data_IF_905216873259
#
_entry.id   IF_905216873259
#
_cell.length_a   1.000
_cell.length_b   1.000
_cell.length_c   1.000
_cell.angle_alpha   90.00
_cell.angle_beta   90.00
_cell.angle_gamma   90.00
#
_symmetry.space_group_name_H-M   'P 1'
#
loop_
_entity.id
_entity.type
_entity.pdbx_description
1 polymer ?
#
# COMPACT_ATOMS: atom_id res chain seq x y z
N UNK A 1 -2.59 26.71 -8.44
CA UNK A 1 -3.56 26.09 -8.51
C UNK A 1 -4.43 25.45 -9.74
N UNK A 2 -4.26 23.94 -9.96
CA UNK A 2 -4.20 23.47 -11.29
C UNK A 2 -6.25 23.21 -11.32
N UNK A 3 -6.68 23.86 -12.43
CA UNK A 3 -8.10 23.69 -13.29
C UNK A 3 -7.93 22.30 -14.01
N UNK A 4 -8.81 21.62 -13.89
CA UNK A 4 -9.37 20.60 -15.23
C UNK A 4 -8.84 21.13 -16.77
N UNK A 5 -8.72 20.36 -17.51
CA UNK A 5 -8.69 20.87 -18.89
C UNK A 5 -7.67 20.29 -19.85
N UNK A 6 -7.67 20.56 -20.50
CA UNK A 6 -6.69 19.80 -22.23
C UNK A 6 -5.11 20.14 -21.81
N UNK A 7 -4.60 21.04 -20.69
CA UNK A 7 -3.13 20.90 -20.99
C UNK A 7 -3.19 20.67 -19.43
N UNK A 8 -3.64 20.21 -18.65
CA UNK A 8 -3.57 19.98 -17.27
C UNK A 8 -2.40 19.34 -16.58
N UNK A 9 -2.34 18.15 -17.66
CA UNK A 9 -0.63 17.35 -17.57
C UNK A 9 -0.09 18.25 -17.31
N UNK A 10 0.55 18.83 -18.00
CA UNK A 10 1.90 19.74 -18.28
C UNK A 10 1.82 21.06 -17.35
N UNK A 11 0.99 21.62 -17.16
CA UNK A 11 0.56 22.80 -16.19
C UNK A 11 0.45 21.93 -14.51
N UNK A 12 0.44 20.44 -14.30
CA UNK A 12 0.49 20.10 -12.90
C UNK A 12 1.94 19.93 -12.90
N UNK A 13 2.64 19.11 -13.86
CA UNK A 13 4.04 18.80 -13.81
C UNK A 13 4.79 20.25 -13.54
N UNK A 14 4.75 21.00 -14.41
CA UNK A 14 5.05 22.22 -14.56
C UNK A 14 5.45 23.34 -12.86
N UNK A 15 3.83 22.95 -12.13
CA UNK A 15 3.89 23.20 -11.02
C UNK A 15 4.27 22.76 -9.90
N UNK A 16 4.48 21.17 -9.99
CA UNK A 16 5.20 20.35 -9.15
C UNK A 16 6.76 20.50 -9.46
N UNK A 17 7.32 21.19 -10.51
CA UNK A 17 8.71 21.15 -10.45
C UNK A 17 9.58 22.31 -9.99
N UNK A 18 8.37 23.55 -10.03
CA UNK A 18 8.66 25.13 -10.10
C UNK A 18 8.05 25.37 -8.60
N UNK A 19 7.84 24.61 -7.71
CA UNK A 19 7.71 24.52 -6.57
C UNK A 19 8.80 24.86 -5.32
N UNK A 20 8.43 25.84 -4.13
CA UNK A 20 9.50 25.96 -3.38
C UNK A 20 9.48 25.17 -2.23
N UNK A 21 10.26 25.20 -1.73
CA UNK A 21 9.57 24.74 0.01
C UNK A 21 8.69 25.60 1.08
N UNK A 22 7.66 24.59 1.71
CA UNK A 22 6.79 25.53 2.01
C UNK A 22 5.21 25.42 1.31
N UNK A 23 5.46 25.43 -0.08
CA UNK A 23 4.40 25.45 -1.11
C UNK A 23 3.41 24.89 -0.68
N UNK A 24 1.99 25.46 -1.17
CA UNK A 24 0.75 24.10 -1.41
C UNK A 24 0.16 24.28 -2.17
N UNK A 25 0.32 22.86 -2.86
CA UNK A 25 -0.54 23.47 -4.56
C UNK A 25 -1.70 22.81 -4.58
N UNK A 26 -3.03 23.20 -4.97
CA UNK A 26 -4.63 22.68 -4.97
C UNK A 26 -4.85 22.44 -6.47
N UNK A 27 -4.87 20.98 -5.91
CA UNK A 27 -5.49 20.57 -7.69
C UNK A 27 -7.12 20.72 -7.16
N UNK A 28 -8.14 21.28 -7.91
CA UNK A 28 -8.90 21.87 -8.18
C UNK A 28 -10.12 20.60 -8.64
N UNK A 29 -11.35 20.33 -7.90
CA UNK A 29 -12.64 19.42 -8.46
C UNK A 29 -12.11 19.42 -9.73
N UNK A 30 -12.38 17.56 -10.18
CA UNK A 30 -12.64 17.53 -11.55
C UNK A 30 -11.90 16.32 -12.50
N UNK A 31 -11.80 15.86 -13.21
CA UNK A 31 -11.73 14.75 -14.18
C UNK A 31 -9.94 15.22 -15.04
N UNK A 32 -8.85 14.74 -15.09
CA UNK A 32 -7.68 15.03 -14.81
C UNK A 32 -7.24 13.46 -15.61
N UNK A 33 -7.10 13.80 -17.32
CA UNK A 33 -6.96 12.42 -18.01
C UNK A 33 -5.08 12.64 -18.28
N UNK A 34 -4.62 11.78 -17.68
CA UNK A 34 -2.94 11.48 -17.82
C UNK A 34 -2.47 10.83 -19.09
N UNK A 35 -1.43 11.21 -19.92
CA UNK A 35 -0.61 10.07 -20.98
C UNK A 35 0.72 9.52 -20.44
N UNK A 36 1.36 10.60 -19.28
CA UNK A 36 2.66 10.77 -18.84
C UNK A 36 2.15 10.76 -17.13
N UNK A 37 3.40 9.36 -16.25
CA UNK A 37 3.52 9.60 -14.84
C UNK A 37 3.61 11.42 -14.48
N UNK A 38 3.30 11.24 -13.56
CA UNK A 38 3.55 12.33 -12.66
C UNK A 38 5.10 12.76 -11.89
N UNK A 39 5.56 13.54 -11.38
CA UNK A 39 6.98 13.56 -10.65
C UNK A 39 7.22 14.56 -9.49
N UNK A 40 7.59 14.60 -8.63
CA UNK A 40 7.84 15.60 -7.08
C UNK A 40 9.20 15.28 -6.84
N UNK A 41 9.74 15.84 -6.61
CA UNK A 41 10.96 16.37 -6.23
C UNK A 41 11.28 17.71 -5.18
N UNK A 42 10.55 18.07 -4.63
CA UNK A 42 10.80 19.28 -3.70
C UNK A 42 10.53 19.10 -2.68
N UNK A 43 11.09 18.88 -1.44
CA UNK A 43 11.24 19.16 -0.11
C UNK A 43 9.77 19.79 0.55
N UNK A 44 9.35 19.37 1.87
CA UNK A 44 8.55 20.41 1.94
C UNK A 44 7.25 20.56 1.58
N UNK A 45 6.43 20.26 1.01
CA UNK A 45 5.32 20.50 -0.15
C UNK A 45 3.90 19.99 0.38
N UNK A 46 3.40 20.79 -0.04
CA UNK A 46 2.13 19.90 0.50
C UNK A 46 1.16 19.92 -1.15
N UNK A 47 0.51 18.64 -1.83
CA UNK A 47 -0.57 18.87 -2.64
C UNK A 47 -1.55 18.38 -2.13
N UNK A 48 -2.67 19.49 -2.36
CA UNK A 48 -4.36 19.01 -1.97
C UNK A 48 -4.72 18.91 -2.93
N UNK A 49 -5.73 17.90 -2.93
CA UNK A 49 -7.57 17.92 -4.29
C UNK A 49 -7.89 18.54 -3.31
N UNK A 50 -9.36 18.79 -4.17
CA UNK A 50 -10.66 18.81 -3.07
C UNK A 50 -11.84 17.60 -2.62
N UNK A 51 -11.10 16.24 -2.20
CA UNK A 51 -11.41 15.11 -2.16
C UNK A 51 -11.29 14.10 -2.75
N UNK A 52 -11.57 12.56 -2.40
CA UNK A 52 -10.83 11.30 -2.95
C UNK A 52 -11.84 10.97 -4.42
N UNK A 53 -12.97 11.76 -4.18
CA UNK A 53 -14.14 11.45 -5.18
C UNK A 53 -14.59 12.89 -5.47
N UNK A 54 -13.23 13.61 -6.09
CA UNK A 54 -13.94 15.06 -6.56
C UNK A 54 -12.57 15.37 -7.50
N UNK A 55 -11.41 15.09 -7.01
CA UNK A 55 -10.49 15.83 -7.84
C UNK A 55 -9.51 14.33 -8.30
N UNK A 56 -10.18 13.93 -9.49
CA UNK A 56 -9.23 12.69 -10.01
C UNK A 56 -8.37 12.71 -11.15
N UNK A 57 -7.00 12.26 -10.82
CA UNK A 57 -6.36 11.93 -11.66
C UNK A 57 -6.36 10.56 -12.27
N UNK A 58 -6.50 10.41 -13.58
CA UNK A 58 -6.58 9.12 -14.31
C UNK A 58 -5.88 9.01 -15.28
N UNK A 59 -4.99 7.79 -15.08
CA UNK A 59 -3.58 7.58 -15.66
C UNK A 59 -4.14 6.15 -16.76
N UNK A 60 -5.19 6.08 -17.15
CA UNK A 60 -5.98 4.86 -18.40
C UNK A 60 -5.03 5.01 -19.56
N UNK A 61 -5.09 6.59 -19.84
CA UNK A 61 -4.14 6.42 -21.03
C UNK A 61 -2.55 6.48 -21.10
N UNK A 62 -2.29 5.94 -20.02
CA UNK A 62 -0.80 6.49 -19.47
C UNK A 62 0.28 5.58 -20.68
N UNK A 63 1.13 6.66 -21.28
CA UNK A 63 1.89 5.64 -22.85
C UNK A 63 2.93 5.52 -21.95
N UNK A 64 3.84 6.83 -21.40
CA UNK A 64 5.39 6.77 -20.15
C UNK A 64 5.06 6.69 -19.09
N UNK A 65 5.92 6.23 -18.34
CA UNK A 65 6.41 6.49 -16.83
C UNK A 65 5.93 4.93 -16.23
N UNK A 66 6.67 4.61 -15.54
CA UNK A 66 6.10 3.71 -14.89
C UNK A 66 5.59 3.69 -13.45
N UNK A 67 4.72 4.47 -13.05
CA UNK A 67 4.29 5.17 -11.74
C UNK A 67 3.25 6.25 -12.34
N UNK A 68 1.98 6.23 -11.93
CA UNK A 68 1.11 7.42 -11.77
C UNK A 68 1.75 8.82 -11.34
N UNK A 69 2.33 8.18 -9.92
CA UNK A 69 2.93 9.58 -9.48
C UNK A 69 4.35 8.85 -8.46
N UNK A 70 5.35 9.53 -9.13
CA UNK A 70 6.54 9.44 -8.40
C UNK A 70 6.57 10.83 -7.13
N UNK A 71 6.88 10.38 -6.28
CA UNK A 71 7.51 11.40 -4.46
C UNK A 71 9.14 10.92 -4.61
N UNK A 72 9.75 11.42 -4.54
CA UNK A 72 11.61 11.18 -4.39
C UNK A 72 12.08 12.30 -2.80
N UNK A 73 11.32 13.03 -2.97
CA UNK A 73 11.61 14.24 -1.91
C UNK A 73 10.54 13.75 -0.82
N UNK A 74 11.54 14.65 0.46
CA UNK A 74 11.31 14.67 2.07
C UNK A 74 9.98 15.53 2.88
N UNK A 75 9.42 15.17 3.36
CA UNK A 75 8.37 16.14 4.13
C UNK A 75 7.19 16.46 3.57
N UNK A 76 6.99 15.46 3.01
CA UNK A 76 5.81 15.69 1.31
C UNK A 76 4.05 15.48 2.15
N UNK A 77 3.27 15.80 1.99
CA UNK A 77 1.65 15.76 2.18
C UNK A 77 0.71 15.26 1.00
N UNK A 78 0.50 14.44 0.82
CA UNK A 78 -0.36 14.23 -0.08
C UNK A 78 -1.74 14.37 0.18
N UNK A 79 -2.81 14.68 -0.16
CA UNK A 79 -4.36 14.74 0.32
C UNK A 79 -5.56 15.11 -0.31
N UNK A 80 -6.63 13.92 -0.54
CA UNK A 80 -7.23 14.43 -1.03
C UNK A 80 -7.82 14.42 -2.50
N UNK A 81 -6.98 13.02 -3.08
CA UNK A 81 -7.38 12.89 -4.41
C UNK A 81 -7.13 11.17 -4.51
N UNK A 82 -7.64 11.43 -6.09
CA UNK A 82 -7.63 9.85 -6.84
C UNK A 82 -6.53 9.87 -7.70
N UNK A 83 -6.08 8.92 -7.48
CA UNK A 83 -5.17 8.09 -8.77
C UNK A 83 -6.05 6.60 -9.65
N UNK A 84 -6.09 7.04 -10.29
CA UNK A 84 -6.95 5.69 -11.27
C UNK A 84 -6.04 5.03 -12.38
N UNK A 85 -6.37 3.99 -11.99
CA UNK A 85 -5.70 3.43 -13.80
C UNK A 85 -4.55 3.37 -14.09
N UNK A 86 -3.30 3.56 -13.25
CA UNK A 86 -1.84 3.38 -13.34
C UNK A 86 -1.33 2.52 -14.07
N UNK A 87 -0.61 2.35 -15.09
CA UNK A 87 0.18 1.54 -15.51
C UNK A 87 0.97 0.77 -14.95
N UNK A 88 1.57 1.43 -13.83
CA UNK A 88 2.14 0.64 -13.18
C UNK A 88 2.06 0.92 -11.22
N UNK A 89 2.66 1.52 -10.46
CA UNK A 89 2.14 1.67 -9.55
C UNK A 89 1.40 3.32 -9.51
N UNK A 90 0.63 3.06 -8.87
CA UNK A 90 -0.31 4.25 -8.42
C UNK A 90 0.27 5.36 -7.98
N UNK A 91 0.95 5.45 -6.63
CA UNK A 91 1.63 6.51 -5.80
C UNK A 91 2.86 5.67 -5.04
N UNK A 92 3.92 5.80 -5.94
CA UNK A 92 5.68 5.81 -5.16
C UNK A 92 6.07 6.55 -4.96
N UNK A 93 6.73 6.43 -3.44
CA UNK A 93 7.08 7.47 -2.62
C UNK A 93 8.63 6.25 -2.11
N UNK A 94 9.72 6.99 -3.04
CA UNK A 94 10.95 6.01 -2.55
C UNK A 94 12.21 7.25 -1.91
N UNK A 95 12.92 6.56 -0.61
CA UNK A 95 13.72 7.13 -0.13
C UNK A 95 12.93 8.49 0.96
N UNK A 96 12.03 8.24 1.28
CA UNK A 96 11.61 9.74 1.35
C UNK A 96 11.28 9.72 2.74
N UNK A 97 11.46 10.79 3.81
CA UNK A 97 11.50 10.74 5.34
C UNK A 97 10.58 12.02 5.39
N UNK A 98 9.54 11.66 6.43
CA UNK A 98 8.15 12.36 6.48
C UNK A 98 7.29 12.56 5.63
N UNK A 99 6.86 11.38 5.08
CA UNK A 99 5.60 10.96 4.24
C UNK A 99 4.49 10.94 4.86
N UNK A 100 3.19 11.71 4.59
CA UNK A 100 1.95 11.57 5.05
C UNK A 100 1.20 11.66 3.35
N UNK A 101 0.67 10.46 3.38
CA UNK A 101 -0.86 9.95 2.45
C UNK A 101 -2.26 10.63 3.12
N UNK A 102 -2.91 10.91 2.75
CA UNK A 102 -4.17 11.57 3.71
C UNK A 102 -5.42 11.41 2.97
N UNK A 103 -6.34 10.48 2.89
CA UNK A 103 -7.69 10.68 2.33
C UNK A 103 -7.33 10.44 1.09
N UNK A 104 -6.21 9.13 0.34
CA UNK A 104 -6.22 9.32 -0.98
C UNK A 104 -6.71 7.91 -0.93
N UNK A 105 -7.37 7.70 -2.81
CA UNK A 105 -7.45 7.06 -3.60
C UNK A 105 -6.87 6.34 -4.50
N UNK A 106 -6.62 5.20 -4.45
CA UNK A 106 -5.85 4.85 -5.64
C UNK A 106 -6.84 3.26 -6.21
N UNK A 107 -7.30 3.04 -7.73
CA UNK A 107 -8.07 2.42 -8.07
C UNK A 107 -7.67 1.94 -9.45
N UNK A 108 -7.75 0.45 -9.58
CA UNK A 108 -8.16 -0.14 -11.17
C UNK A 108 -9.28 -0.56 -11.34
N UNK A 109 -9.81 0.76 -11.88
CA UNK A 109 -11.12 0.52 -12.39
C UNK A 109 -12.00 -0.56 -13.32
N UNK A 110 -11.32 -1.08 -13.76
CA UNK A 110 -11.22 -2.64 -14.46
C UNK A 110 -11.37 -3.87 -13.71
N UNK A 111 -10.94 -4.05 -12.38
CA UNK A 111 -11.65 -4.53 -11.17
C UNK A 111 -9.74 -5.55 -11.32
N UNK A 112 -10.34 -6.42 -10.47
CA UNK A 112 -9.03 -7.06 -10.15
C UNK A 112 -8.24 -8.35 -11.53
N UNK A 113 -7.03 -7.86 -11.77
CA UNK A 113 -6.57 -8.42 -13.21
C UNK A 113 -4.98 -8.24 -12.80
N UNK A 114 -4.22 -9.42 -13.37
CA UNK A 114 -2.88 -9.56 -13.38
C UNK A 114 -2.09 -8.73 -14.14
N UNK A 115 -2.97 -8.18 -14.89
CA UNK A 115 -2.40 -6.64 -15.69
C UNK A 115 -2.61 -5.67 -15.38
N UNK A 116 -2.83 -5.15 -13.53
CA UNK A 116 -2.79 -4.02 -13.32
C UNK A 116 -1.77 -3.95 -12.84
N UNK A 117 -1.11 -2.79 -12.22
CA UNK A 117 -0.02 -2.27 -11.42
C UNK A 117 -0.03 -2.99 -10.50
N UNK A 118 1.28 -3.26 -9.79
CA UNK A 118 1.99 -3.94 -8.39
C UNK A 118 1.04 -3.00 -7.00
N UNK A 119 1.47 -2.15 -7.22
CA UNK A 119 0.99 -0.95 -6.07
C UNK A 119 0.44 -0.31 -5.68
N UNK A 120 -0.85 -0.49 -4.72
CA UNK A 120 -1.51 1.48 -5.14
C UNK A 120 -0.64 2.28 -4.36
N UNK A 121 -0.99 2.58 -2.60
CA UNK A 121 0.52 2.68 -1.96
C UNK A 121 1.73 2.37 -1.65
N UNK A 122 2.44 3.07 -2.55
CA UNK A 122 4.20 2.18 -2.52
C UNK A 122 5.15 2.88 -1.92
N UNK A 123 5.23 3.62 -0.75
CA UNK A 123 6.37 3.75 -0.39
C UNK A 123 7.45 2.77 0.42
N UNK A 124 8.37 2.48 -0.17
CA UNK A 124 9.78 2.23 0.21
C UNK A 124 10.93 3.00 0.56
N UNK A 125 12.15 2.21 1.10
CA UNK A 125 13.17 2.89 1.48
C UNK A 125 13.21 4.18 2.31
N UNK A 126 12.42 4.07 2.82
CA UNK A 126 11.39 5.67 3.80
C UNK A 126 11.17 5.90 4.68
N UNK A 127 11.37 6.81 5.54
CA UNK A 127 11.46 6.68 7.44
C UNK A 127 10.33 7.77 7.37
N UNK A 128 9.29 7.93 8.28
CA UNK A 128 8.11 8.53 9.15
C UNK A 128 7.06 8.72 8.54
N UNK A 129 6.69 7.23 8.26
CA UNK A 129 5.77 7.51 7.01
C UNK A 129 4.16 7.12 7.38
N UNK A 130 3.33 7.94 6.58
CA UNK A 130 1.56 8.09 7.07
C UNK A 130 0.57 7.40 6.19
N UNK A 131 0.00 6.50 6.21
CA UNK A 131 -0.65 6.18 5.37
C UNK A 131 -2.44 6.43 6.06
N UNK A 132 -3.20 7.42 5.94
CA UNK A 132 -4.28 7.58 6.96
C UNK A 132 -5.57 7.81 6.33
N UNK A 133 -6.92 7.73 6.28
CA UNK A 133 -8.14 7.27 5.73
C UNK A 133 -7.92 7.07 4.13
N UNK A 134 -7.17 6.50 3.48
CA UNK A 134 -6.76 6.34 2.35
C UNK A 134 -8.10 5.06 1.79
N UNK A 135 -8.13 4.56 0.73
CA UNK A 135 -8.54 3.87 0.02
C UNK A 135 -7.86 3.00 -0.97
N UNK A 136 -7.74 1.64 -1.30
CA UNK A 136 -6.68 0.98 -2.32
C UNK A 136 -7.82 0.19 -2.79
N UNK A 137 -7.56 -0.21 -4.23
CA UNK A 137 -8.66 -1.21 -4.54
C UNK A 137 -7.95 -1.24 -6.38
N UNK A 138 -7.91 -3.24 -6.46
CA UNK A 138 -7.71 -3.59 -7.55
C UNK A 138 -5.74 -3.71 -7.83
N UNK A 139 -5.05 -3.98 -7.01
CA UNK A 139 -3.76 -4.25 -6.94
C UNK A 139 -3.39 -5.43 -7.45
N UNK A 140 -2.39 -5.59 -8.27
CA UNK A 140 -1.98 -7.19 -9.09
C UNK A 140 -0.71 -7.97 -7.96
N UNK A 141 -0.57 -7.02 -6.39
CA UNK A 141 0.19 -7.16 -5.32
C UNK A 141 -0.42 -7.01 -4.20
N UNK A 142 0.07 -5.52 -3.77
CA UNK A 142 -0.53 -5.05 -2.47
C UNK A 142 -0.97 -3.45 -3.02
N UNK A 143 -2.48 -3.73 -2.36
CA UNK A 143 -3.50 -2.08 -2.20
C UNK A 143 -2.36 -1.06 -1.23
N UNK A 144 -1.94 -1.32 0.21
CA UNK A 144 -1.40 -0.48 0.61
C UNK A 144 0.23 -1.79 0.95
N UNK A 145 1.19 -1.31 0.16
CA UNK A 145 2.42 -1.57 0.70
C UNK A 145 3.73 -0.65 1.11
N UNK A 146 4.20 -0.92 2.49
CA UNK A 146 5.41 -0.09 2.71
C UNK A 146 6.41 -1.29 3.11
N UNK A 147 7.34 -1.62 2.33
CA UNK A 147 8.48 -1.85 2.56
C UNK A 147 9.66 -0.98 2.89
N UNK A 148 10.99 -1.62 3.06
CA UNK A 148 12.08 -1.87 3.72
C UNK A 148 12.65 -0.21 4.46
N UNK A 149 11.28 0.25 5.11
CA UNK A 149 10.73 1.20 5.79
C UNK A 149 10.72 1.57 7.31
N UNK A 150 10.82 2.64 8.14
CA UNK A 150 10.67 2.50 9.44
C UNK A 150 9.86 3.44 10.14
N UNK A 151 9.22 3.64 10.89
CA UNK A 151 8.27 4.48 11.58
C UNK A 151 7.36 4.55 10.84
N UNK A 152 6.28 3.16 11.18
CA UNK A 152 5.30 3.47 10.25
C UNK A 152 4.10 3.38 10.88
N UNK A 153 2.87 4.06 10.14
CA UNK A 153 1.55 4.26 10.41
C UNK A 153 0.71 4.16 9.81
N UNK A 154 0.21 3.00 9.38
CA UNK A 154 -1.23 2.48 8.71
C UNK A 154 -2.08 2.64 8.89
N UNK A 155 -3.59 3.59 8.87
CA UNK A 155 -4.77 3.92 9.85
C UNK A 155 -5.88 4.06 9.20
N UNK A 156 -7.20 3.73 9.52
CA UNK A 156 -8.39 4.18 9.13
C UNK A 156 -8.52 4.04 7.69
N UNK A 157 -7.77 3.07 6.79
CA UNK A 157 -7.71 2.87 5.62
C UNK A 157 -8.61 1.47 5.21
N UNK A 158 -8.28 1.52 4.07
CA UNK A 158 -9.98 0.52 3.08
C UNK A 158 -8.89 -0.15 1.83
N UNK A 159 -8.78 -1.43 2.00
CA UNK A 159 -7.79 -1.85 1.24
C UNK A 159 -8.77 -3.13 0.57
N UNK A 160 -9.49 -3.42 -0.83
CA UNK A 160 -9.76 -4.30 -1.26
C UNK A 160 -9.69 -4.72 -2.55
N UNK A 161 -10.27 -6.00 -2.82
CA UNK A 161 -9.87 -6.32 -4.21
C UNK A 161 -8.44 -6.44 -4.59
N UNK A 162 -7.80 -6.18 -3.68
CA UNK A 162 -5.99 -6.51 -4.25
C UNK A 162 -5.81 -8.23 -3.85
N UNK A 163 -4.65 -8.20 -4.73
CA UNK A 163 -3.97 -9.52 -4.12
C UNK A 163 -3.16 -9.89 -2.17
N UNK A 164 -2.57 -8.95 -1.96
CA UNK A 164 -2.70 -8.38 -0.56
C UNK A 164 -3.03 -7.23 -0.39
N UNK A 165 -3.94 -7.09 0.95
CA UNK A 165 -4.49 -5.76 0.78
C UNK A 165 -3.96 -4.67 1.86
N UNK A 166 -3.36 -5.16 2.83
CA UNK A 166 -1.85 -4.18 3.13
C UNK A 166 -0.92 -4.99 3.47
N UNK A 167 -0.06 -4.45 3.41
CA UNK A 167 1.78 -5.21 3.52
C UNK A 167 2.50 -4.65 3.55
N UNK A 168 3.45 -5.17 5.05
CA UNK A 168 4.53 -4.67 5.68
C UNK A 168 5.62 -5.53 5.40
N UNK A 169 6.62 -4.76 4.38
CA UNK A 169 7.56 -5.77 4.35
C UNK A 169 8.74 -5.38 4.71
N UNK A 170 10.13 -6.24 5.38
CA UNK A 170 10.89 -5.75 5.69
C UNK A 170 11.55 -4.97 6.22
N UNK A 171 10.39 -4.41 7.60
CA UNK A 171 10.31 -2.88 7.76
C UNK A 171 10.43 -3.17 9.24
N UNK A 172 10.64 -1.30 10.10
CA UNK A 172 11.05 -1.66 11.24
C UNK A 172 9.96 -0.58 11.63
N UNK A 173 9.10 -1.19 13.09
CA UNK A 173 8.13 0.01 13.94
C UNK A 173 7.28 0.66 13.24
N UNK A 174 6.31 -0.47 12.85
CA UNK A 174 4.88 -0.33 12.41
C UNK A 174 3.58 -0.22 13.17
N UNK A 175 2.96 0.38 13.35
CA UNK A 175 1.55 0.44 13.54
C UNK A 175 0.71 0.17 12.85
N UNK A 176 -0.12 -0.91 12.31
CA UNK A 176 -1.22 -1.39 11.52
C UNK A 176 -2.25 -1.25 11.97
N UNK A 177 -3.43 -0.22 12.33
CA UNK A 177 -4.48 -0.28 13.24
C UNK A 177 -5.75 0.35 12.58
N UNK A 178 -6.80 0.22 12.87
CA UNK A 178 -8.29 0.51 12.41
C UNK A 178 -8.68 0.59 11.04
N UNK A 179 -7.94 -0.28 10.26
CA UNK A 179 -8.15 -0.67 9.00
C UNK A 179 -9.12 -1.85 8.70
N UNK A 180 -9.72 -1.82 7.55
CA UNK A 180 -10.57 -2.71 7.19
C UNK A 180 -10.32 -3.41 5.23
N UNK A 181 -9.83 -4.58 5.80
CA UNK A 181 -8.57 -5.30 4.48
C UNK A 181 -9.92 -6.80 4.07
N UNK A 182 -10.75 -6.43 3.24
CA UNK A 182 -11.45 -7.23 2.56
C UNK A 182 -11.75 -7.36 1.27
N UNK A 183 -12.05 -8.26 0.57
CA UNK A 183 -12.24 -8.91 -0.55
C UNK A 183 -10.79 -9.10 -1.27
N UNK A 184 -10.13 -9.30 -0.44
CA UNK A 184 -8.69 -9.88 -1.35
C UNK A 184 -8.34 -11.02 -1.18
N UNK A 185 -7.36 -11.09 -1.89
CA UNK A 185 -6.44 -12.79 -2.05
C UNK A 185 -6.23 -12.92 -0.46
N UNK A 186 -5.31 -11.94 0.25
CA UNK A 186 -4.65 -11.70 1.42
C UNK A 186 -4.75 -10.57 2.18
N UNK A 187 -5.52 -10.62 3.49
CA UNK A 187 -5.98 -9.01 4.08
C UNK A 187 -4.87 -8.23 4.43
N UNK A 188 -3.84 -8.85 5.74
CA UNK A 188 -2.72 -8.01 6.27
C UNK A 188 -1.32 -8.82 6.43
N UNK A 189 -0.48 -8.66 5.55
CA UNK A 189 0.87 -9.07 5.35
C UNK A 189 1.85 -8.68 6.29
N UNK A 190 2.50 -9.47 7.21
CA UNK A 190 3.60 -8.60 8.07
C UNK A 190 5.03 -9.81 7.45
N UNK A 191 5.61 -9.39 6.09
CA UNK A 191 6.43 -10.04 6.07
C UNK A 191 8.13 -9.88 6.34
N UNK A 192 9.11 -10.58 6.20
CA UNK A 192 10.44 -10.48 5.86
C UNK A 192 11.42 -11.37 4.82
N UNK A 193 11.39 -10.78 3.64
CA UNK A 193 11.97 -11.33 2.67
C UNK A 193 13.66 -11.61 2.31
N UNK A 194 14.44 -12.41 1.81
CA UNK A 194 15.85 -12.67 1.20
C UNK A 194 16.51 -11.51 0.23
N UNK A 195 17.37 -11.53 0.34
CA UNK A 195 18.11 -10.54 -1.08
C UNK A 195 17.63 -9.08 -1.06
N UNK A 196 16.98 -8.40 0.01
CA UNK A 196 16.82 -6.87 -0.34
C UNK A 196 17.14 -6.07 0.94
N UNK A 197 17.49 -4.76 0.67
CA UNK A 197 18.68 -3.94 0.93
C UNK A 197 18.45 -3.90 2.82
N UNK A 198 17.00 -4.01 3.01
CA UNK A 198 16.72 -3.91 4.45
C UNK A 198 16.44 -5.43 5.21
N UNK A 199 16.88 -5.63 5.67
CA UNK A 199 16.51 -7.28 6.44
C UNK A 199 15.77 -7.19 8.04
N UNK A 200 15.26 -8.62 8.43
CA UNK A 200 15.54 -8.53 9.54
C UNK A 200 14.08 -7.35 9.90
N UNK A 201 13.09 -7.28 9.56
CA UNK A 201 11.59 -6.93 10.21
C UNK A 201 11.11 -7.14 11.29
N UNK A 202 10.60 -6.01 11.94
CA UNK A 202 10.59 -6.08 13.16
C UNK A 202 9.55 -4.81 14.16
N UNK A 203 9.30 -5.22 15.54
CA UNK A 203 8.51 -4.56 16.43
C UNK A 203 7.32 -3.95 15.57
N UNK A 204 6.67 -4.74 14.75
CA UNK A 204 5.08 -4.62 14.32
C UNK A 204 4.28 -4.95 15.01
N UNK A 205 3.13 -3.75 15.25
CA UNK A 205 1.88 -3.89 15.98
C UNK A 205 0.51 -3.51 14.97
N UNK A 206 -0.15 -4.88 15.10
CA UNK A 206 -0.98 -4.94 14.15
C UNK A 206 -2.73 -5.21 15.19
N UNK A 207 -3.19 -4.11 15.63
CA UNK A 207 -4.74 -4.24 16.04
C UNK A 207 -5.86 -2.85 15.63
N UNK A 208 -6.64 -4.04 16.41
CA UNK A 208 -8.24 -2.80 15.63
C UNK A 208 -8.21 -3.05 14.37
N UNK A 209 -7.71 -3.91 13.79
CA UNK A 209 -8.03 -4.05 12.19
C UNK A 209 -9.28 -5.01 11.99
N UNK A 210 -10.23 -4.92 11.07
CA UNK A 210 -10.74 -5.82 9.93
C UNK A 210 -10.59 -6.30 8.90
N UNK A 211 -9.38 -7.79 9.02
CA UNK A 211 -9.65 -8.65 7.87
C UNK A 211 -10.35 -10.06 7.29
N UNK A 212 -11.27 -9.20 6.98
CA UNK A 212 -12.44 -10.25 6.72
C UNK A 212 -13.01 -10.31 5.12
N UNK A 213 -13.92 -11.34 4.94
CA UNK A 213 -14.16 -11.92 3.35
C UNK A 213 -13.00 -11.60 2.74
N UNK A 214 -11.88 -12.08 2.88
CA UNK A 214 -10.71 -12.20 1.44
C UNK A 214 -11.32 -13.82 0.82
N UNK A 215 -11.86 -13.02 0.03
CA UNK A 215 -12.39 -14.12 -1.31
C UNK A 215 -12.17 -14.01 -2.33
N UNK A 216 -11.15 -12.83 -2.89
CA UNK A 216 -11.21 -12.74 -4.56
C UNK A 216 -9.71 -13.78 -4.63
N UNK A 217 -9.70 -14.61 -5.42
CA UNK A 217 -9.08 -15.15 -6.34
C UNK A 217 -7.77 -14.74 -6.63
N UNK A 218 -6.27 -15.47 -6.36
CA UNK A 218 -5.08 -14.70 -6.54
C UNK A 218 -5.05 -14.37 -7.96
N UNK A 219 -4.48 -12.97 -8.33
CA UNK A 219 -4.26 -12.30 -9.64
C UNK A 219 -3.10 -12.13 -10.03
N UNK A 220 -2.26 -12.20 -8.88
CA UNK A 220 -0.37 -11.73 -9.19
C UNK A 220 0.12 -12.53 -10.18
N UNK A 221 0.94 -10.83 -10.95
CA UNK A 221 1.63 -12.25 -12.06
C UNK A 221 2.20 -13.08 -11.25
N UNK A 222 3.12 -14.10 -12.39
CA UNK A 222 3.38 -15.22 -12.62
C UNK A 222 5.09 -14.75 -11.51
N UNK A 223 5.43 -15.02 -10.84
CA UNK A 223 7.06 -15.20 -10.38
C UNK A 223 6.81 -14.15 -8.72
N UNK A 224 5.75 -13.66 -8.85
CA UNK A 224 5.18 -12.27 -7.03
C UNK A 224 5.20 -13.60 -6.20
N UNK A 225 6.25 -13.23 -4.73
CA UNK A 225 5.64 -13.99 -3.88
C UNK A 225 4.25 -13.88 -3.53
N UNK A 226 3.66 -12.41 -3.49
CA UNK A 226 2.42 -12.87 -2.68
C UNK A 226 1.38 -13.63 -3.76
N UNK A 227 1.64 -14.00 -4.87
CA UNK A 227 1.21 -15.04 -5.62
C UNK A 227 0.99 -16.82 -4.83
N UNK A 228 1.59 -16.61 -4.16
CA UNK A 228 1.65 -18.03 -3.18
C UNK A 228 0.70 -17.66 -1.94
N UNK A 229 0.12 -16.31 -1.62
CA UNK A 229 -0.58 -16.33 -0.90
C UNK A 229 -1.90 -16.92 -1.13
N UNK A 230 -2.39 -17.79 -0.26
CA UNK A 230 -3.74 -18.72 -0.55
C UNK A 230 -5.27 -18.02 -0.31
N UNK A 231 -5.90 -18.07 -1.08
CA UNK A 231 -6.95 -17.01 -1.29
C UNK A 231 -7.68 -17.30 0.16
N UNK A 232 -8.33 -16.37 1.12
CA UNK A 232 -8.97 -16.42 2.26
C UNK A 232 -7.96 -16.59 3.54
N UNK A 233 -7.05 -15.59 3.29
CA UNK A 233 -6.01 -15.25 4.24
C UNK A 233 -6.15 -14.08 4.89
N UNK A 234 -6.67 -14.06 6.11
CA UNK A 234 -7.06 -12.76 7.06
C UNK A 234 -5.36 -12.28 7.23
N UNK A 235 -5.08 -12.79 7.93
CA UNK A 235 -3.54 -12.35 8.69
C UNK A 235 -2.44 -13.22 8.49
N UNK A 236 -0.86 -13.14 7.63
CA UNK A 236 -0.15 -13.75 7.84
C UNK A 236 1.11 -13.13 8.29
N UNK A 237 2.23 -13.46 8.95
CA UNK A 237 3.03 -13.17 9.37
C UNK A 237 4.00 -14.60 9.07
N UNK A 238 5.15 -13.62 8.04
CA UNK A 238 6.51 -14.73 7.63
C UNK A 238 7.45 -14.39 7.92
N UNK A 239 8.38 -14.92 8.56
CA UNK A 239 9.89 -14.67 8.72
C UNK A 239 9.86 -13.26 9.64
N UNK A 240 9.12 -13.11 10.16
CA UNK A 240 9.46 -11.15 10.29
C UNK A 240 9.48 -11.49 12.30
N UNK A 241 9.90 -10.77 13.17
CA UNK A 241 10.29 -10.96 14.23
C UNK A 241 9.50 -9.39 15.61
N UNK A 242 9.64 -9.83 16.76
CA UNK A 242 8.60 -8.60 17.45
C UNK A 242 7.52 -8.56 16.76
N UNK A 243 6.61 -9.26 16.71
CA UNK A 243 4.58 -8.65 16.05
C UNK A 243 4.23 -9.18 17.09
N UNK A 244 3.48 -7.96 17.37
CA UNK A 244 2.14 -8.06 18.05
C UNK A 244 0.66 -8.17 17.36
N UNK A 245 -0.37 -8.96 17.26
CA UNK A 245 -1.38 -8.91 16.94
C UNK A 245 -2.59 -9.03 17.45
N UNK A 246 -2.88 -8.22 18.25
CA UNK A 246 -4.12 -8.20 18.97
C UNK A 246 -5.59 -7.27 18.41
N UNK A 247 -6.91 -7.20 19.35
CA UNK A 247 -8.08 -6.72 19.39
C UNK A 247 -8.59 -6.77 17.62
N UNK A 248 -8.06 -7.52 16.85
CA UNK A 248 -8.39 -7.56 15.34
C UNK A 248 -9.54 -8.78 15.40
N UNK A 249 -10.81 -8.27 14.52
CA UNK A 249 -11.60 -8.98 13.70
C UNK A 249 -11.36 -9.86 12.44
N UNK A 250 -11.40 -11.20 12.66
CA UNK A 250 -10.76 -12.01 11.24
C UNK A 250 -12.15 -13.10 11.42
N UNK A 251 -12.93 -12.83 10.10
CA UNK A 251 -13.98 -13.32 9.82
C UNK A 251 -14.04 -13.75 8.28
N UNK A 252 -15.11 -14.44 8.15
CA UNK A 252 -15.17 -15.00 6.24
C UNK A 252 -14.23 -15.47 5.19
N UNK A 253 -12.85 -14.88 5.98
CA UNK A 253 -11.96 -15.62 5.32
C UNK A 253 -11.40 -17.45 4.63
N UNK A 254 -11.80 -18.07 4.36
CA UNK A 254 -12.16 -19.10 3.52
C UNK A 254 -10.96 -20.15 3.96
N UNK A 255 -9.80 -19.55 4.09
CA UNK A 255 -8.39 -20.59 4.23
C UNK A 255 -8.04 -20.54 5.81
N UNK A 256 -7.56 -19.35 5.96
CA UNK A 256 -7.21 -19.40 7.63
C UNK A 256 -7.32 -17.68 7.68
N UNK A 257 -7.74 -17.18 9.47
CA UNK A 257 -8.10 -16.31 9.89
C UNK A 257 -6.23 -15.85 10.37
N UNK A 258 -5.81 -16.58 10.59
CA UNK A 258 -4.04 -16.04 10.84
C UNK A 258 -3.23 -17.20 10.64
N UNK A 259 -2.11 -16.89 9.98
CA UNK A 259 -0.93 -17.61 10.16
C UNK A 259 -0.12 -17.24 10.05
N UNK A 260 0.92 -18.36 10.89
CA UNK A 260 2.79 -18.04 11.38
C UNK A 260 3.14 -19.32 10.70
N UNK A 261 4.19 -18.00 9.50
CA UNK A 261 5.12 -19.26 9.13
C UNK A 261 6.44 -18.37 9.05
N UNK A 262 7.16 -19.71 8.22
CA UNK A 262 8.66 -19.65 8.04
C UNK A 262 8.72 -19.10 6.29
N UNK A 263 9.68 -18.46 5.97
CA UNK A 263 9.96 -18.72 5.16
C UNK A 263 10.80 -19.98 4.09
N UNK A 264 10.06 -20.47 3.30
CA UNK A 264 9.96 -21.72 2.67
C UNK A 264 11.01 -22.39 1.95
N UNK A 265 11.47 -20.86 0.88
CA UNK A 265 12.34 -21.35 -0.22
C UNK A 265 13.43 -21.17 0.04
N UNK A 266 14.34 -21.73 -0.88
CA UNK A 266 16.05 -21.92 -0.72
C UNK A 266 16.37 -20.63 -1.32
N UNK A 267 16.92 -20.06 -0.18
CA UNK A 267 18.09 -18.81 -0.40
C UNK A 267 19.48 -18.87 0.05
N UNK A 268 20.61 -18.37 -0.76
CA UNK A 268 21.97 -18.22 -0.13
C UNK A 268 22.09 -17.03 0.36
N UNK A 269 21.57 -16.32 0.95
CA UNK A 269 21.33 -15.59 1.75
C UNK A 269 21.91 -15.25 3.27
N UNK A 270 23.52 -15.13 3.40
CA UNK A 270 23.77 -15.40 4.63
C UNK A 270 23.49 -14.59 6.15
N UNK A 271 22.78 -13.42 5.87
CA UNK A 271 22.07 -12.92 6.85
C UNK A 271 20.93 -12.96 7.19
N UNK A 272 20.04 -13.56 6.33
CA UNK A 272 18.51 -13.41 6.32
C UNK A 272 18.34 -14.96 7.11
N UNK A 273 16.79 -14.61 8.29
CA UNK A 273 16.73 -15.49 9.00
C UNK A 273 15.30 -15.82 8.87
N UNK A 274 14.76 -17.08 8.33
CA UNK A 274 13.87 -17.32 7.60
C UNK A 274 12.64 -17.62 8.62
N UNK A 275 12.55 -17.50 10.10
CA UNK A 275 11.79 -18.28 11.00
C UNK A 275 10.87 -17.41 11.61
N UNK A 276 9.58 -16.71 12.15
CA UNK A 276 9.00 -15.93 12.85
C UNK A 276 9.49 -16.34 14.03
N UNK A 277 9.52 -15.05 14.88
CA UNK A 277 10.65 -14.63 16.70
C UNK A 277 9.81 -14.20 17.20
N UNK A 278 9.20 -14.42 18.48
CA UNK A 278 8.63 -13.53 19.47
C UNK A 278 7.43 -12.45 18.73
N UNK A 279 6.64 -13.85 18.59
CA UNK A 279 5.25 -13.38 18.26
C UNK A 279 4.09 -13.55 19.31
N UNK A 280 3.13 -12.49 19.15
CA UNK A 280 2.51 -12.16 20.52
C UNK A 280 1.08 -12.26 19.93
N UNK A 281 -0.14 -13.43 19.91
CA UNK A 281 -0.91 -13.28 19.50
C UNK A 281 -2.30 -13.34 20.62
N UNK A 282 -3.08 -12.02 20.64
CA UNK A 282 -3.84 -12.05 21.77
C UNK A 282 -5.18 -11.52 21.59
N UNK A 283 -6.33 -11.26 22.39
CA UNK A 283 -7.58 -10.62 22.39
C UNK A 283 -8.30 -10.28 20.82
N UNK A 284 -8.05 -11.16 19.83
CA UNK A 284 -8.59 -11.15 18.79
C UNK A 284 -9.86 -11.98 18.67
N UNK A 285 -10.98 -11.25 17.46
CA UNK A 285 -11.95 -12.41 17.52
C UNK A 285 -11.70 -12.81 16.29
N UNK A 286 -11.98 -14.12 16.13
CA UNK A 286 -12.25 -15.42 15.13
C UNK A 286 -13.64 -15.99 14.80
N UNK A 287 -13.73 -15.23 13.98
CA UNK A 287 -15.33 -15.80 13.54
C UNK A 287 -15.29 -16.81 12.07
N UNK A 288 -14.87 -18.02 12.51
CA UNK A 288 -14.96 -19.36 11.23
C UNK A 288 -16.30 -19.21 10.66
N UNK A 289 -16.10 -19.62 9.47
CA UNK A 289 -17.22 -20.14 8.52
C UNK A 289 -16.72 -21.48 7.76
N UNK A 290 -16.71 -22.29 9.30
CA UNK A 290 -16.58 -23.89 8.82
C UNK A 290 -18.08 -24.45 8.59
N UNK A 291 -18.13 -24.42 6.90
CA UNK A 291 -19.17 -24.83 6.52
C UNK A 291 -18.93 -26.40 6.39
N UNK A 292 -19.71 -27.39 7.88
CA UNK A 292 -19.47 -28.85 7.86
C UNK A 292 -20.93 -28.57 6.57
#
# INVERSE_FOLDING_TARGET
>A
MINPGDNAQEELQEALILMSEGDTLLIKSGYYLFEDGLSLDVDNVTIIGEGLDKTILDFKNQQSGAQGFLVTSNKVTLKDFAILDAKGDALKVIGSKGINMINLRTEWTGGPKSTNGAYGFYPVESEDVLIDGCVAIGASDAGIYVGQSKNIIVRNSIAQYNVAGIEIENSYYADVYNNLASHNTGGILIFDLPDLPQQGGHHIRVFDNKSIDNDTDNFAPEGNIVGEVPRGTGIIIMANSDVEVFNNEMSGNGTVNLSIVSYSDETDDPNYYPHPRRIQVHNNIYLSLIHI
#
